data_IF_975164573572
#
_entry.id   IF_975164573572
#
_cell.length_a   1.000
_cell.length_b   1.000
_cell.length_c   1.000
_cell.angle_alpha   90.00
_cell.angle_beta   90.00
_cell.angle_gamma   90.00
#
_symmetry.space_group_name_H-M   'P 1'
#
loop_
_entity.id
_entity.type
_entity.pdbx_description
1 polymer ?
#
# COMPACT_ATOMS: atom_id res chain seq x y z
N UNK A 1 -31.49 29.05 -26.96
CA UNK A 1 -30.66 28.59 -25.43
C UNK A 1 -31.14 28.64 -23.80
N UNK A 2 -31.07 27.81 -23.48
CA UNK A 2 -31.87 27.49 -22.06
C UNK A 2 -30.37 27.85 -21.09
N UNK A 3 -30.89 28.79 -20.51
CA UNK A 3 -29.88 29.65 -19.72
C UNK A 3 -29.82 28.37 -18.41
N UNK A 4 -28.50 28.03 -17.97
CA UNK A 4 -28.31 27.32 -17.30
C UNK A 4 -28.10 28.33 -16.13
N UNK A 5 -28.94 27.28 -14.76
CA UNK A 5 -29.13 27.84 -14.34
C UNK A 5 -28.15 28.08 -12.80
N UNK A 6 -27.99 29.45 -12.56
CA UNK A 6 -26.48 29.57 -11.64
C UNK A 6 -26.81 28.58 -10.40
N UNK A 7 -25.92 27.65 -10.27
CA UNK A 7 -26.49 26.72 -9.27
C UNK A 7 -26.02 27.54 -7.87
N UNK A 8 -26.89 28.01 -7.51
CA UNK A 8 -26.58 28.95 -5.73
C UNK A 8 -25.31 28.00 -4.86
N UNK A 9 -24.48 28.20 -4.47
CA UNK A 9 -23.81 27.22 -3.40
C UNK A 9 -24.79 27.02 -2.32
N UNK A 10 -25.53 26.09 -2.41
CA UNK A 10 -26.28 25.17 -1.60
C UNK A 10 -26.05 24.83 -0.06
N UNK A 11 -26.65 25.14 0.83
CA UNK A 11 -25.90 24.10 1.79
C UNK A 11 -25.65 22.86 1.90
N UNK A 12 -24.44 22.13 2.54
CA UNK A 12 -24.31 20.81 2.05
C UNK A 12 -25.17 20.32 2.90
N UNK A 13 -26.27 19.35 2.27
CA UNK A 13 -26.66 18.34 3.00
C UNK A 13 -26.34 16.83 3.42
N UNK A 14 -25.32 16.14 1.89
CA UNK A 14 -25.07 14.73 2.91
C UNK A 14 -23.78 15.03 3.13
N UNK A 15 -22.86 15.91 2.98
CA UNK A 15 -21.21 16.25 2.97
C UNK A 15 -21.20 15.91 4.07
N UNK A 16 -22.02 16.99 5.13
CA UNK A 16 -21.22 16.57 6.81
C UNK A 16 -21.83 15.57 7.27
N UNK A 17 -22.77 14.43 7.20
CA UNK A 17 -22.88 13.02 7.20
C UNK A 17 -21.58 12.34 6.80
N UNK A 18 -21.64 12.08 5.69
CA UNK A 18 -20.34 12.00 4.86
C UNK A 18 -19.46 11.32 5.70
N UNK A 19 -18.48 12.87 5.95
CA UNK A 19 -17.50 13.34 6.57
C UNK A 19 -17.60 12.75 8.24
N UNK A 20 -18.54 12.54 8.40
CA UNK A 20 -18.79 11.95 9.88
C UNK A 20 -18.72 11.36 10.12
N UNK A 21 -19.47 10.47 9.34
CA UNK A 21 -19.17 8.26 9.14
C UNK A 21 -17.82 8.12 8.41
N UNK A 22 -16.99 8.81 7.97
CA UNK A 22 -15.90 8.30 7.63
C UNK A 22 -15.04 8.39 8.46
N UNK A 23 -14.70 9.57 9.63
CA UNK A 23 -14.14 9.82 10.69
C UNK A 23 -14.57 8.78 11.86
N UNK A 24 -15.78 8.70 12.12
CA UNK A 24 -16.45 7.71 12.93
C UNK A 24 -16.35 6.08 12.39
N UNK A 25 -15.76 5.52 11.38
CA UNK A 25 -14.96 4.94 10.83
C UNK A 25 -13.67 5.02 10.94
N UNK A 26 -12.94 5.93 10.93
CA UNK A 26 -11.54 5.72 11.35
C UNK A 26 -11.32 5.77 12.86
N UNK A 27 -12.04 6.21 13.52
CA UNK A 27 -11.84 6.12 14.82
C UNK A 27 -11.79 4.44 15.45
N UNK A 28 -12.40 3.29 14.64
CA UNK A 28 -12.66 2.13 14.98
C UNK A 28 -11.33 1.45 15.30
N UNK A 29 -11.42 0.44 16.03
CA UNK A 29 -10.03 -0.41 16.39
C UNK A 29 -9.45 -0.76 15.17
N UNK A 30 -8.21 -1.04 14.91
CA UNK A 30 -7.58 -1.62 13.70
C UNK A 30 -7.81 -2.54 14.30
N UNK A 31 -7.01 -4.11 13.06
CA UNK A 31 -6.71 -5.02 13.09
C UNK A 31 -5.20 -5.52 13.03
N UNK A 32 -4.72 -3.99 12.54
CA UNK A 32 -3.58 -3.92 12.67
C UNK A 32 -2.62 -4.36 13.86
N UNK A 33 -1.87 -5.37 13.58
CA UNK A 33 -1.01 -5.63 14.98
C UNK A 33 -0.01 -4.33 15.79
N UNK A 34 0.21 -4.36 16.82
CA UNK A 34 0.92 -3.61 17.36
C UNK A 34 2.30 -3.96 18.39
N UNK A 35 2.43 -5.27 17.94
CA UNK A 35 3.54 -6.30 18.58
C UNK A 35 4.27 -6.65 18.06
N UNK A 36 4.06 -5.71 16.63
CA UNK A 36 5.66 -6.41 15.43
C UNK A 36 6.04 -4.85 14.94
N UNK A 37 7.03 -4.80 14.19
CA UNK A 37 7.44 -3.53 13.57
C UNK A 37 7.33 -4.22 11.95
N UNK A 38 6.31 -2.82 11.13
CA UNK A 38 6.21 -3.27 9.76
C UNK A 38 6.71 -2.40 9.17
N UNK A 39 7.13 -2.75 7.78
CA UNK A 39 8.45 -2.64 6.47
C UNK A 39 7.72 -0.84 6.47
N UNK A 40 6.40 -1.15 6.25
CA UNK A 40 6.18 0.65 6.13
C UNK A 40 6.13 1.74 6.78
N UNK A 41 6.51 0.93 8.26
CA UNK A 41 7.35 1.91 9.29
C UNK A 41 8.44 2.20 8.83
N UNK A 42 9.43 1.35 8.76
CA UNK A 42 10.72 1.21 8.83
C UNK A 42 10.82 2.27 7.54
N UNK A 43 10.49 2.04 6.28
CA UNK A 43 10.76 1.91 5.25
C UNK A 43 11.13 4.20 5.04
N UNK A 44 10.05 4.73 6.08
CA UNK A 44 9.92 6.33 6.20
C UNK A 44 11.26 6.58 6.52
N UNK A 45 11.66 7.95 5.77
CA UNK A 45 12.95 8.68 5.50
C UNK A 45 13.25 9.52 7.41
N UNK A 46 12.04 9.31 8.06
CA UNK A 46 11.83 10.09 9.14
C UNK A 46 11.69 8.78 10.31
N UNK A 47 11.86 7.74 10.25
CA UNK A 47 11.45 6.65 10.93
C UNK A 47 12.64 6.70 11.97
N UNK A 48 11.52 6.76 13.21
CA UNK A 48 12.19 6.77 14.79
C UNK A 48 12.30 5.53 15.38
N UNK A 49 12.92 4.76 15.69
CA UNK A 49 13.42 3.52 16.20
C UNK A 49 12.93 3.10 17.73
N UNK A 50 12.68 4.52 18.63
CA UNK A 50 12.88 4.66 19.53
C UNK A 50 11.27 5.10 20.00
N UNK A 51 10.83 5.54 19.29
CA UNK A 51 8.99 5.75 18.74
C UNK A 51 8.63 4.06 18.65
N UNK A 52 9.08 3.38 17.67
CA UNK A 52 8.52 1.99 17.68
C UNK A 52 9.03 1.19 18.95
N UNK A 53 10.11 1.18 19.58
CA UNK A 53 10.72 0.51 20.88
C UNK A 53 9.46 1.17 21.65
N UNK A 54 9.11 2.60 22.08
CA UNK A 54 8.35 2.78 23.24
C UNK A 54 6.78 1.69 22.56
N UNK A 55 6.16 1.81 21.35
CA UNK A 55 4.95 1.47 20.79
C UNK A 55 5.20 -0.21 21.36
N UNK A 56 6.06 -1.06 21.11
CA UNK A 56 6.25 -2.45 21.38
C UNK A 56 6.20 -2.53 23.24
N UNK A 57 6.62 -1.81 23.61
CA UNK A 57 6.81 -2.08 24.95
C UNK A 57 5.54 -1.64 25.78
N UNK A 58 4.18 -1.25 24.64
CA UNK A 58 3.20 -0.87 25.19
C UNK A 58 2.85 0.69 25.69
N UNK A 59 3.55 1.56 25.29
CA UNK A 59 3.40 2.89 25.81
C UNK A 59 2.24 3.30 24.75
N UNK A 60 1.45 4.06 25.98
CA UNK A 60 0.06 4.97 25.16
C UNK A 60 0.77 6.00 23.73
N UNK A 61 -0.10 5.93 22.67
CA UNK A 61 0.57 6.75 21.85
C UNK A 61 -0.03 8.29 22.22
N UNK A 62 0.94 9.33 21.84
CA UNK A 62 0.63 10.76 21.99
C UNK A 62 -0.57 10.73 21.09
N UNK A 63 -1.72 11.47 21.84
CA UNK A 63 -2.63 12.01 20.65
C UNK A 63 -1.90 12.80 19.59
N UNK A 64 -1.90 12.16 17.97
CA UNK A 64 -1.71 12.04 17.29
C UNK A 64 -2.42 13.31 16.89
N UNK A 65 -1.89 13.60 14.88
CA UNK A 65 -2.89 14.62 14.47
C UNK A 65 -4.08 14.47 13.83
N UNK A 66 -5.38 15.30 14.36
CA UNK A 66 -6.90 14.83 13.94
C UNK A 66 -6.77 14.47 12.20
N UNK A 67 -7.45 13.58 11.96
CA UNK A 67 -7.53 12.78 10.86
C UNK A 67 -8.63 13.53 10.10
N UNK A 68 -8.31 13.93 8.74
CA UNK A 68 -9.46 14.46 8.15
C UNK A 68 -10.39 13.85 7.37
N UNK A 69 -11.71 13.84 6.76
CA UNK A 69 -12.33 13.13 5.92
C UNK A 69 -11.62 13.56 4.63
N UNK A 70 -10.99 14.10 4.17
CA UNK A 70 -10.78 14.04 3.15
C UNK A 70 -9.04 13.04 2.98
N UNK A 71 -8.54 13.07 3.98
CA UNK A 71 -7.69 11.90 4.02
C UNK A 71 -8.21 10.43 3.76
N UNK A 72 -8.97 10.07 4.48
CA UNK A 72 -9.73 8.96 4.30
C UNK A 72 -10.09 8.74 2.65
N UNK A 73 -10.58 9.75 2.14
CA UNK A 73 -10.79 9.49 0.41
C UNK A 73 -9.49 8.94 -0.13
N UNK A 74 -8.83 10.02 0.26
CA UNK A 74 -7.31 9.64 -0.60
C UNK A 74 -6.79 8.04 0.09
N UNK A 75 -7.29 7.51 0.78
CA UNK A 75 -6.46 6.34 1.07
C UNK A 75 -7.72 5.20 0.62
N UNK A 76 -9.13 5.86 0.87
CA UNK A 76 -9.93 5.11 0.12
C UNK A 76 -9.86 4.58 -1.30
N UNK A 77 -9.61 5.46 -1.90
CA UNK A 77 -9.14 5.52 -3.53
C UNK A 77 -7.53 4.84 -3.97
N UNK A 78 -6.34 4.71 -2.81
CA UNK A 78 -5.43 3.92 -2.70
C UNK A 78 -6.12 2.68 -2.84
N UNK A 79 -6.61 1.53 -2.03
CA UNK A 79 -7.41 0.47 -1.57
C UNK A 79 -8.01 0.23 -2.95
N UNK A 80 -8.94 0.86 -3.53
CA UNK A 80 -9.42 0.78 -4.97
C UNK A 80 -8.30 0.72 -6.02
N UNK A 81 -7.59 1.53 -5.97
CA UNK A 81 -5.87 1.58 -7.20
C UNK A 81 -5.77 -0.34 -6.93
N UNK A 82 -5.25 -0.38 -5.68
CA UNK A 82 -4.74 -1.73 -5.25
C UNK A 82 -5.62 -2.77 -5.86
N UNK A 83 -6.70 -3.15 -5.32
CA UNK A 83 -7.52 -4.42 -5.71
C UNK A 83 -8.14 -4.06 -7.24
N UNK A 84 -8.23 -3.43 -7.91
CA UNK A 84 -7.96 -3.06 -9.52
C UNK A 84 -6.75 -3.73 -9.91
N UNK A 85 -5.46 -3.13 -9.54
CA UNK A 85 -4.62 -4.30 -10.20
C UNK A 85 -4.28 -5.76 -10.21
N UNK A 86 -4.91 -5.73 -8.58
CA UNK A 86 -4.61 -7.32 -7.88
C UNK A 86 -5.71 -7.89 -8.91
N UNK A 87 -6.97 -7.61 -9.35
CA UNK A 87 -7.67 -8.24 -10.18
C UNK A 87 -7.43 -8.28 -11.53
N UNK A 88 -7.00 -7.55 -11.97
CA UNK A 88 -6.15 -7.35 -13.18
C UNK A 88 -5.35 -8.83 -13.46
N UNK A 89 -4.74 -8.88 -12.71
CA UNK A 89 -3.29 -9.94 -12.56
C UNK A 89 -3.78 -10.69 -12.28
N UNK A 90 -5.06 -11.18 -11.42
CA UNK A 90 -5.84 -12.64 -11.15
C UNK A 90 -6.39 -12.98 -12.24
N UNK A 91 -6.85 -11.95 -13.36
CA UNK A 91 -7.59 -12.37 -14.69
C UNK A 91 -6.34 -13.04 -15.35
N UNK A 92 -4.94 -12.56 -15.33
CA UNK A 92 -4.14 -12.67 -16.25
C UNK A 92 -4.03 -14.40 -15.82
N UNK A 93 -4.51 -14.38 -14.63
CA UNK A 93 -3.62 -16.16 -13.97
C UNK A 93 -2.17 -16.18 -13.31
N UNK A 94 -1.63 -14.71 -13.15
CA UNK A 94 -0.05 -14.56 -12.99
C UNK A 94 -0.19 -14.05 -11.45
N UNK A 95 -1.45 -13.34 -10.63
CA UNK A 95 -1.29 -13.33 -9.44
C UNK A 95 -0.85 -14.52 -8.58
N UNK A 96 0.59 -14.82 -7.98
CA UNK A 96 0.83 -15.34 -6.28
C UNK A 96 0.43 -14.68 -5.48
N UNK A 97 0.09 -15.63 -4.52
CA UNK A 97 -0.12 -14.91 -3.12
C UNK A 97 -0.79 -16.24 -2.46
N UNK A 98 -1.20 -15.83 -1.42
CA UNK A 98 -2.36 -16.24 -0.21
C UNK A 98 -3.76 -16.37 -0.57
N UNK A 99 -4.70 -17.00 -0.51
CA UNK A 99 -5.86 -17.59 -0.94
C UNK A 99 -6.43 -17.57 -0.07
N UNK A 100 -7.48 -17.36 1.02
CA UNK A 100 -8.10 -17.51 1.88
C UNK A 100 -9.69 -17.77 1.81
N UNK A 101 -10.13 -18.90 1.87
CA UNK A 101 -11.73 -18.89 2.13
C UNK A 101 -12.28 -18.18 2.90
N UNK A 102 -13.00 -17.14 2.48
CA UNK A 102 -13.96 -16.32 3.31
C UNK A 102 -15.38 -17.10 4.30
N UNK A 103 -15.30 -18.23 4.19
CA UNK A 103 -16.26 -19.11 4.72
C UNK A 103 -15.61 -20.02 6.28
N UNK A 104 -14.73 -20.36 5.90
CA UNK A 104 -13.85 -21.36 6.48
C UNK A 104 -12.45 -20.94 6.50
N UNK A 105 -11.77 -21.91 7.64
CA UNK A 105 -10.15 -21.34 7.68
C UNK A 105 -9.13 -21.72 6.60
N UNK A 106 -9.85 -22.88 5.63
CA UNK A 106 -8.95 -23.38 4.71
C UNK A 106 -8.24 -21.94 4.06
N UNK A 107 -7.10 -22.33 3.37
CA UNK A 107 -5.72 -20.98 2.67
C UNK A 107 -5.20 -21.85 1.90
N UNK A 108 -4.23 -21.42 0.97
CA UNK A 108 -3.41 -22.51 0.30
C UNK A 108 -2.81 -20.97 -0.25
N UNK A 109 -1.22 -21.17 -0.63
CA UNK A 109 -0.12 -20.36 -1.32
C UNK A 109 -0.17 -20.37 -2.93
N UNK A 110 -0.28 -19.68 -3.66
CA UNK A 110 0.18 -20.32 -5.30
C UNK A 110 -0.23 -19.32 -6.32
N UNK A 111 0.15 -19.40 -7.34
CA UNK A 111 -0.75 -18.88 -8.21
C UNK A 111 -1.72 -18.87 -9.11
N UNK A 112 -2.59 -18.05 -9.23
CA UNK A 112 -3.92 -17.93 -9.64
C UNK A 112 -5.03 -17.22 -9.80
N UNK A 113 -5.92 -17.52 -10.17
CA UNK A 113 -7.48 -16.92 -10.93
C UNK A 113 -8.33 -17.39 -10.00
N UNK A 114 -9.72 -17.47 -10.45
CA UNK A 114 -10.94 -17.75 -9.68
C UNK A 114 -11.00 -19.30 -8.90
N UNK A 115 -10.23 -19.42 -7.37
CA UNK A 115 -9.74 -20.64 -7.36
C UNK A 115 -11.62 -20.95 -6.36
N UNK A 116 -11.73 -22.19 -6.54
CA UNK A 116 -12.83 -22.81 -5.44
C UNK A 116 -12.09 -23.67 -4.00
N UNK A 117 -13.40 -23.16 -3.04
CA UNK A 117 -12.52 -23.56 -1.53
C UNK A 117 -12.49 -25.29 -1.93
N UNK A 118 -11.19 -25.79 -1.53
CA UNK A 118 -11.27 -27.01 -1.51
C UNK A 118 -12.05 -28.04 -0.39
N UNK A 119 -12.26 -26.98 0.94
CA UNK A 119 -12.96 -27.87 2.81
C UNK A 119 -14.48 -27.34 2.05
N UNK A 120 -15.06 -26.55 1.08
CA UNK A 120 -16.01 -26.10 1.08
C UNK A 120 -16.95 -26.65 -0.55
N UNK A 121 -15.99 -27.51 -0.84
CA UNK A 121 -16.69 -28.54 -2.41
C UNK A 121 -18.03 -28.38 -2.29
N UNK A 122 -18.99 -28.50 -1.68
CA UNK A 122 -20.20 -28.95 -1.71
C UNK A 122 -21.26 -27.93 -1.08
N UNK A 123 -20.34 -26.79 -0.41
CA UNK A 123 -21.17 -25.27 -0.14
C UNK A 123 -20.94 -24.36 -0.98
N UNK A 124 -22.42 -23.92 -1.09
CA UNK A 124 -23.09 -22.53 -1.64
C UNK A 124 -22.64 -21.17 -0.91
N UNK A 125 -22.22 -20.60 -1.66
CA UNK A 125 -22.56 -18.63 -0.65
C UNK A 125 -24.43 -18.32 -0.49
N UNK A 126 -24.45 -17.23 0.11
CA UNK A 126 -26.10 -17.51 0.40
C UNK A 126 -26.73 -16.71 -1.19
N UNK A 127 -25.53 -16.50 -2.17
CA UNK A 127 -26.47 -16.26 -3.75
C UNK A 127 -27.06 -18.16 -4.27
N UNK A 128 -25.85 -19.14 -3.71
CA UNK A 128 -25.96 -20.13 -4.52
C UNK A 128 -24.90 -20.37 -5.73
N UNK A 129 -24.26 -19.81 -5.33
CA UNK A 129 -22.37 -19.95 -6.38
C UNK A 129 -21.62 -20.71 -5.33
N UNK A 130 -20.48 -21.54 -5.82
CA UNK A 130 -19.92 -22.46 -5.34
C UNK A 130 -18.71 -21.24 -4.23
N UNK A 131 -18.15 -21.78 -3.52
CA UNK A 131 -17.39 -20.78 -2.22
C UNK A 131 -16.15 -20.54 -2.81
N UNK A 132 -15.61 -19.61 -3.05
CA UNK A 132 -14.28 -18.58 -4.14
C UNK A 132 -13.29 -18.32 -3.47
N UNK A 133 -12.29 -19.09 -3.39
CA UNK A 133 -11.09 -18.35 -2.33
C UNK A 133 -10.86 -16.89 -2.70
N UNK A 134 -10.65 -16.18 -1.49
CA UNK A 134 -10.48 -14.65 -1.54
C UNK A 134 -8.81 -14.35 -1.53
N UNK A 135 -8.24 -13.70 -2.49
CA UNK A 135 -7.07 -13.09 -1.99
C UNK A 135 -6.61 -12.70 -1.19
N UNK A 136 -5.65 -12.56 -0.33
CA UNK A 136 -5.25 -12.20 0.52
C UNK A 136 -3.93 -11.92 0.71
N UNK A 137 -2.95 -11.35 -0.11
CA UNK A 137 -1.62 -10.96 -0.75
C UNK A 137 -0.21 -11.66 -0.19
N UNK A 138 0.58 -11.19 -0.28
CA UNK A 138 1.66 -12.39 0.44
C UNK A 138 2.44 -11.90 1.85
N UNK A 139 1.80 -12.75 2.77
CA UNK A 139 2.38 -12.40 3.95
C UNK A 139 4.02 -12.78 4.24
N UNK A 140 4.65 -11.94 4.64
CA UNK A 140 6.08 -12.07 4.57
C UNK A 140 6.66 -11.55 6.34
N UNK A 141 7.24 -12.01 6.58
CA UNK A 141 7.96 -12.56 7.97
C UNK A 141 8.96 -12.95 8.63
N UNK A 142 9.79 -12.17 9.93
CA UNK A 142 10.69 -12.58 10.34
C UNK A 142 10.40 -12.24 12.12
N UNK A 143 9.57 -12.58 12.48
CA UNK A 143 8.81 -12.13 13.70
C UNK A 143 9.47 -12.71 14.92
N UNK A 144 9.82 -14.31 15.05
CA UNK A 144 10.58 -14.68 15.95
C UNK A 144 12.60 -13.63 15.79
N UNK A 145 12.96 -13.35 15.07
CA UNK A 145 14.45 -12.86 14.80
C UNK A 145 14.37 -11.85 15.12
N UNK A 146 13.40 -10.57 14.13
CA UNK A 146 13.47 -9.16 13.98
C UNK A 146 11.97 -8.47 14.42
N UNK A 147 11.18 -9.45 15.00
CA UNK A 147 9.74 -8.79 15.02
C UNK A 147 8.99 -8.36 14.32
N UNK A 148 9.41 -8.39 12.68
CA UNK A 148 9.11 -8.13 11.75
C UNK A 148 7.72 -8.52 10.50
N UNK A 149 6.78 -8.01 10.36
CA UNK A 149 5.98 -9.25 9.10
C UNK A 149 4.79 -7.75 8.75
N UNK A 150 4.88 -8.13 7.39
CA UNK A 150 3.83 -7.28 6.72
C UNK A 150 3.53 -8.28 5.46
N UNK A 151 2.72 -7.71 4.96
CA UNK A 151 1.90 -8.10 3.56
C UNK A 151 2.40 -7.35 2.35
N UNK A 152 2.72 -8.58 1.40
CA UNK A 152 3.39 -7.59 -0.25
C UNK A 152 1.78 -7.48 -1.37
N UNK A 153 1.64 -6.72 -1.64
CA UNK A 153 0.73 -6.51 -2.81
C UNK A 153 0.21 -7.87 -3.79
N UNK A 154 1.56 -8.27 -3.90
CA UNK A 154 1.43 -9.63 -4.93
C UNK A 154 2.39 -10.25 -5.19
N UNK A 155 2.81 -10.79 -6.08
CA UNK A 155 4.10 -12.16 -6.49
C UNK A 155 3.54 -12.28 -7.78
N UNK A 156 4.85 -12.24 -8.50
CA UNK A 156 4.61 -12.92 -10.03
C UNK A 156 5.81 -13.96 -9.80
N UNK A 157 5.50 -15.30 -9.97
CA UNK A 157 6.18 -16.48 -9.61
C UNK A 157 7.40 -16.60 -11.29
N UNK A 158 6.67 -16.91 -12.20
CA UNK A 158 7.51 -17.37 -13.31
C UNK A 158 8.28 -15.66 -13.57
N UNK A 159 8.49 -14.89 -12.90
CA UNK A 159 9.33 -13.78 -12.79
C UNK A 159 10.25 -13.58 -11.99
N UNK A 160 10.46 -14.42 -10.94
CA UNK A 160 10.61 -14.35 -9.49
C UNK A 160 10.46 -12.84 -8.86
N UNK A 161 9.40 -12.44 -9.01
CA UNK A 161 9.33 -10.98 -8.90
C UNK A 161 8.29 -10.53 -7.91
N UNK A 162 8.40 -9.56 -6.54
CA UNK A 162 7.36 -9.58 -5.40
C UNK A 162 6.46 -8.24 -6.80
N UNK A 163 5.45 -7.66 -6.67
CA UNK A 163 5.06 -6.64 -7.27
C UNK A 163 4.14 -5.96 -6.04
N UNK A 164 4.48 -4.49 -6.10
CA UNK A 164 4.40 -3.74 -4.74
C UNK A 164 3.09 -2.30 -6.06
N UNK A 165 2.51 -2.06 -5.75
CA UNK A 165 1.47 -1.50 -6.28
C UNK A 165 1.37 0.00 -5.68
N UNK A 166 1.50 1.10 -6.46
CA UNK A 166 1.16 2.54 -5.83
C UNK A 166 0.78 3.55 -6.27
N UNK A 167 -0.27 3.98 -5.37
CA UNK A 167 -0.89 5.22 -6.26
C UNK A 167 -0.50 6.53 -5.86
N UNK A 168 -0.29 6.86 -7.06
CA UNK A 168 0.57 8.00 -6.85
C UNK A 168 0.06 9.59 -7.03
N UNK A 169 0.02 10.59 -6.04
CA UNK A 169 -1.05 11.46 -6.35
C UNK A 169 0.23 12.81 -6.04
N UNK A 170 -0.03 14.29 -5.91
CA UNK A 170 0.68 14.90 -6.14
C UNK A 170 1.39 15.51 -4.43
N UNK A 171 0.50 14.73 -3.57
CA UNK A 171 0.74 14.83 -2.23
C UNK A 171 1.97 14.05 -1.94
N UNK A 172 1.90 12.57 -2.64
CA UNK A 172 3.45 12.27 -2.58
C UNK A 172 4.12 12.40 -3.01
N UNK A 173 4.04 12.88 -3.87
CA UNK A 173 5.66 13.68 -4.81
C UNK A 173 6.09 14.90 -3.90
N UNK A 174 5.29 15.53 -3.39
CA UNK A 174 5.47 16.67 -2.13
C UNK A 174 6.29 15.97 -1.07
N UNK A 175 6.38 14.74 -0.75
CA UNK A 175 6.74 14.35 0.32
C UNK A 175 8.27 13.54 0.24
N UNK A 176 7.90 12.79 -0.70
CA UNK A 176 9.36 11.55 -1.09
C UNK A 176 9.82 13.19 -2.39
N UNK A 177 9.99 13.65 -3.24
CA UNK A 177 10.71 14.21 -4.21
C UNK A 177 10.03 15.48 -4.74
N UNK A 178 10.31 16.16 -3.50
CA UNK A 178 9.57 17.97 -3.50
C UNK A 178 10.95 18.84 -4.45
N UNK A 179 12.14 18.25 -4.85
CA UNK A 179 12.83 18.75 -5.86
C UNK A 179 12.18 18.78 -7.78
N UNK A 180 11.46 17.36 -7.86
CA UNK A 180 10.94 16.85 -8.93
C UNK A 180 9.66 17.69 -9.03
N UNK A 181 8.88 18.15 -7.56
CA UNK A 181 7.65 18.82 -7.67
C UNK A 181 7.94 20.24 -8.08
N UNK A 182 9.22 21.00 -7.75
CA UNK A 182 9.46 22.21 -8.09
C UNK A 182 10.26 22.48 -9.05
N UNK A 183 10.48 21.40 -10.11
CA UNK A 183 11.22 21.41 -11.41
C UNK A 183 10.02 21.68 -12.47
N UNK A 184 8.89 21.25 -11.88
CA UNK A 184 7.64 20.73 -12.39
C UNK A 184 6.38 21.85 -12.74
N UNK A 185 6.86 22.98 -11.43
CA UNK A 185 6.14 24.12 -11.12
C UNK A 185 6.91 24.79 -12.23
N UNK A 186 5.54 25.73 -12.79
CA UNK A 186 5.63 27.12 -14.10
C UNK A 186 5.02 28.30 -13.14
N UNK A 187 5.06 29.23 -14.20
CA UNK A 187 4.52 30.29 -13.67
C UNK A 187 3.80 30.53 -14.99
N UNK A 188 2.68 30.77 -15.50
CA UNK A 188 1.81 31.09 -16.29
C UNK A 188 2.24 32.27 -16.97
N UNK A 189 1.55 32.83 -17.73
CA UNK A 189 1.71 34.33 -18.15
C UNK A 189 0.97 35.55 -17.37
N UNK A 190 -0.16 35.13 -16.99
CA UNK A 190 -0.77 35.68 -15.88
C UNK A 190 -0.14 35.99 -14.41
N UNK A 191 1.13 35.32 -14.42
CA UNK A 191 1.64 35.10 -13.22
C UNK A 191 1.27 34.13 -11.99
N UNK A 192 0.53 33.53 -12.34
CA UNK A 192 0.09 32.37 -11.33
C UNK A 192 1.10 30.89 -11.27
N UNK A 193 1.42 30.33 -9.94
CA UNK A 193 1.63 28.82 -10.37
C UNK A 193 1.17 28.12 -10.37
N UNK A 194 1.22 27.29 -11.21
CA UNK A 194 0.59 26.07 -11.74
C UNK A 194 1.90 24.89 -11.96
N UNK A 195 1.29 23.26 -11.53
CA UNK A 195 2.10 22.19 -11.61
C UNK A 195 1.79 21.57 -13.42
N UNK A 196 3.08 21.48 -13.75
CA UNK A 196 2.95 20.47 -14.85
C UNK A 196 2.84 19.28 -15.15
N UNK A 197 1.68 18.86 -14.76
CA UNK A 197 1.65 17.55 -14.14
C UNK A 197 1.95 16.80 -15.30
N UNK A 198 1.85 16.67 -16.77
CA UNK A 198 1.99 15.85 -17.34
C UNK A 198 3.88 15.47 -17.59
N UNK A 199 4.75 16.94 -17.83
CA UNK A 199 5.93 16.69 -17.43
C UNK A 199 6.65 16.01 -16.34
N UNK A 200 5.75 16.61 -15.22
CA UNK A 200 6.12 15.68 -13.90
C UNK A 200 5.99 14.19 -13.92
N UNK A 201 4.81 13.95 -13.92
CA UNK A 201 4.78 12.31 -14.49
C UNK A 201 5.91 11.79 -15.35
N UNK A 202 6.03 12.20 -16.42
CA UNK A 202 7.25 11.86 -17.38
C UNK A 202 8.54 12.08 -16.64
N UNK A 203 8.53 12.91 -16.03
CA UNK A 203 9.89 12.98 -15.37
C UNK A 203 10.28 12.04 -14.23
N UNK A 204 9.35 11.30 -13.87
CA UNK A 204 9.58 10.75 -12.60
C UNK A 204 9.98 9.12 -13.21
N UNK A 205 11.58 9.10 -13.03
CA UNK A 205 12.52 8.06 -14.05
C UNK A 205 12.81 6.81 -12.93
N UNK A 206 12.45 6.64 -11.42
CA UNK A 206 13.11 5.66 -10.59
C UNK A 206 11.75 5.72 -9.58
N UNK A 207 11.42 4.65 -8.62
CA UNK A 207 10.20 4.88 -7.51
C UNK A 207 10.70 5.51 -6.24
N UNK A 208 10.06 5.80 -5.73
CA UNK A 208 10.46 6.94 -4.65
C UNK A 208 11.30 6.05 -3.74
N UNK A 209 12.02 7.09 -3.02
CA UNK A 209 12.80 6.07 -1.91
C UNK A 209 12.49 5.54 -0.52
N UNK A 210 11.32 5.83 -0.13
CA UNK A 210 10.68 5.49 1.12
C UNK A 210 9.96 4.22 -0.04
N UNK A 211 9.20 3.99 -0.82
CA UNK A 211 9.02 2.57 -1.62
C UNK A 211 10.17 1.48 -2.15
N UNK A 212 11.09 1.95 -2.92
CA UNK A 212 12.61 1.39 -2.68
C UNK A 212 13.09 0.71 -1.31
N UNK A 213 12.90 1.33 -0.32
CA UNK A 213 13.22 0.87 1.08
C UNK A 213 12.06 0.05 1.71
N UNK A 214 10.68 0.05 1.51
CA UNK A 214 9.92 -0.88 2.11
C UNK A 214 10.56 -2.05 1.12
N UNK A 215 10.27 -2.20 -0.25
CA UNK A 215 10.17 -3.37 -1.16
C UNK A 215 11.82 -3.99 -0.85
N UNK A 216 12.66 -3.27 -0.34
CA UNK A 216 13.79 -4.39 0.20
C UNK A 216 13.76 -4.57 1.44
N UNK A 217 13.17 -4.59 2.22
CA UNK A 217 12.71 -5.29 3.66
C UNK A 217 11.69 -6.73 3.51
N UNK A 218 10.87 -6.32 2.58
CA UNK A 218 10.11 -7.38 2.20
C UNK A 218 11.24 -8.71 1.17
N UNK A 219 11.70 -7.97 0.20
CA UNK A 219 13.07 -9.16 -0.27
C UNK A 219 13.54 -9.86 0.60
N UNK A 220 14.24 -9.01 1.48
CA UNK A 220 15.14 -9.69 2.86
C UNK A 220 13.89 -10.85 3.37
N UNK A 221 13.01 -9.95 4.04
CA UNK A 221 11.96 -10.92 4.36
C UNK A 221 11.75 -12.35 3.81
N UNK A 222 11.54 -12.29 2.25
CA UNK A 222 11.50 -13.20 1.34
C UNK A 222 12.82 -14.35 1.42
N UNK A 223 14.28 -13.90 1.60
CA UNK A 223 14.76 -14.66 1.78
C UNK A 223 14.57 -15.48 3.03
N UNK A 224 14.85 -15.31 4.25
CA UNK A 224 14.60 -15.46 5.21
C UNK A 224 13.13 -16.91 5.69
N UNK A 225 12.22 -16.46 4.68
CA UNK A 225 11.60 -17.15 4.62
C UNK A 225 11.19 -18.98 3.70
N UNK A 226 13.21 -18.49 3.27
CA UNK A 226 12.80 -19.40 1.47
C UNK A 226 12.51 -19.02 0.30
N UNK A 227 11.65 -18.12 0.11
CA UNK A 227 11.05 -17.56 -1.04
C UNK A 227 11.52 -17.39 -2.20
N UNK A 228 11.69 -17.45 -3.47
CA UNK A 228 12.38 -17.42 -4.55
C UNK A 228 12.38 -15.90 -5.43
N UNK A 229 11.87 -14.67 -4.11
CA UNK A 229 11.83 -13.25 -4.96
C UNK A 229 13.10 -13.19 -4.64
N UNK A 230 13.76 -12.30 -5.67
CA UNK A 230 14.71 -11.28 -6.20
C UNK A 230 14.71 -10.15 -6.22
N UNK A 231 14.00 -9.49 -6.86
CA UNK A 231 13.44 -8.38 -7.42
C UNK A 231 12.15 -7.86 -7.29
N UNK A 232 11.90 -6.77 -7.33
CA UNK A 232 10.38 -6.32 -6.83
C UNK A 232 10.03 -5.37 -8.50
N UNK A 233 9.02 -5.24 -9.15
CA UNK A 233 8.04 -4.89 -9.98
C UNK A 233 7.34 -4.15 -9.21
N UNK A 234 7.33 -2.53 -9.60
CA UNK A 234 6.35 -1.48 -8.98
C UNK A 234 5.51 -1.42 -9.73
N UNK A 235 4.35 -1.41 -9.52
CA UNK A 235 3.26 -0.70 -10.68
C UNK A 235 2.53 0.82 -10.51
N UNK A 236 2.92 1.59 -10.49
CA UNK A 236 2.57 3.52 -10.28
C UNK A 236 1.73 3.50 -11.22
N UNK A 237 0.33 4.02 -10.54
CA UNK A 237 -0.70 4.64 -11.40
C UNK A 237 -0.72 6.06 -10.99
N UNK A 238 -1.05 7.00 -11.59
CA UNK A 238 -0.93 8.47 -11.30
C UNK A 238 -2.27 8.93 -11.50
N UNK A 239 -2.54 9.30 -9.77
CA UNK A 239 -4.22 9.58 -9.31
C UNK A 239 -4.99 10.60 -10.53
N UNK A 240 -3.68 11.30 -11.03
CA UNK A 240 -4.70 12.77 -12.01
C UNK A 240 -4.71 12.15 -13.11
N UNK A 241 -4.41 11.40 -13.87
CA UNK A 241 -4.17 11.13 -15.09
C UNK A 241 -4.87 9.30 -15.39
N UNK A 242 -4.38 8.75 -14.54
CA UNK A 242 -4.77 6.92 -14.31
C UNK A 242 -3.84 6.60 -15.41
N UNK A 243 -2.58 7.34 -15.51
CA UNK A 243 -1.22 7.19 -16.63
C UNK A 243 -0.27 5.74 -15.39
N UNK A 244 0.23 4.84 -16.44
CA UNK A 244 0.81 3.79 -15.67
C UNK A 244 2.32 3.87 -15.73
N UNK A 245 3.14 3.67 -14.94
CA UNK A 245 4.97 3.52 -14.96
C UNK A 245 4.93 2.14 -14.21
N UNK A 246 6.17 1.19 -15.03
CA UNK A 246 6.53 -0.02 -14.25
C UNK A 246 7.96 0.47 -14.00
N UNK A 247 8.55 -0.29 -12.95
CA UNK A 247 9.92 -0.27 -12.58
C UNK A 247 10.11 -1.63 -11.87
N UNK A 248 11.29 -2.14 -12.13
CA UNK A 248 12.59 -3.30 -11.66
C UNK A 248 12.97 -2.87 -11.05
N UNK A 249 13.13 -3.05 -9.84
CA UNK A 249 14.34 -2.81 -8.67
C UNK A 249 14.53 -4.21 -8.32
N UNK A 250 16.63 -4.40 -8.15
CA UNK A 250 16.53 -6.23 -7.69
C UNK A 250 16.85 -5.75 -6.07
N UNK A 251 17.27 -6.95 -5.46
CA UNK A 251 17.79 -7.08 -3.99
C UNK A 251 18.68 -6.12 -3.94
N UNK A 252 18.95 -5.01 -2.88
CA UNK A 252 20.52 -4.59 -2.62
C UNK A 252 20.61 -4.55 -0.90
N UNK A 253 21.36 -5.36 0.06
CA UNK A 253 21.82 -5.82 0.88
C UNK A 253 22.25 -4.64 1.65
N UNK A 254 22.97 -3.55 1.19
CA UNK A 254 23.51 -2.15 1.51
C UNK A 254 22.13 -1.22 1.97
N UNK A 255 20.99 -1.80 1.33
CA UNK A 255 19.49 -0.67 1.88
C UNK A 255 18.62 -1.48 2.86
N UNK A 256 18.69 -2.73 2.81
CA UNK A 256 17.76 -3.75 3.95
C UNK A 256 19.02 -3.84 5.09
N UNK A 257 19.97 -4.60 5.13
CA UNK A 257 20.46 -4.84 6.46
C UNK A 257 20.80 -3.80 7.46
N UNK A 258 20.85 -2.53 7.46
CA UNK A 258 21.37 -1.50 8.18
C UNK A 258 19.16 -1.14 8.72
N UNK A 259 18.08 -1.48 7.91
CA UNK A 259 17.57 -1.68 8.58
C UNK A 259 16.85 -3.22 9.41
N UNK A 260 17.43 -4.13 9.28
CA UNK A 260 17.46 -5.01 10.20
C UNK A 260 18.43 -5.12 11.58
N UNK A 261 19.28 -4.44 11.32
CA UNK A 261 20.34 -4.49 12.14
C UNK A 261 19.92 -3.57 13.42
N UNK A 262 19.12 -2.06 12.97
CA UNK A 262 17.98 -1.46 14.00
C UNK A 262 17.20 -2.06 14.60
N UNK A 263 16.19 -2.95 13.98
CA UNK A 263 15.27 -3.70 14.03
C UNK A 263 16.04 -4.48 15.36
N UNK A 264 16.68 -5.19 15.37
CA UNK A 264 17.40 -6.41 15.73
C UNK A 264 17.99 -5.48 17.37
N UNK A 265 18.17 -4.38 17.27
CA UNK A 265 18.87 -3.84 18.28
C UNK A 265 17.59 -3.12 19.16
N UNK A 266 16.34 -2.75 18.16
CA UNK A 266 14.97 -2.53 19.53
C UNK A 266 14.42 -3.71 19.99
N UNK A 267 14.78 -4.76 19.24
CA UNK A 267 14.75 -6.50 19.73
C UNK A 267 15.21 -6.61 21.17
N UNK A 268 16.39 -6.47 20.93
CA UNK A 268 17.38 -6.60 22.52
C UNK A 268 17.07 -5.53 23.62
N UNK A 269 16.56 -4.15 23.38
CA UNK A 269 16.29 -3.36 23.93
C UNK A 269 15.07 -3.49 24.70
N UNK A 270 13.97 -4.19 24.21
CA UNK A 270 12.76 -5.03 25.14
C UNK A 270 12.77 -5.85 26.19
#
# INVERSE_FOLDING_TARGET
MAALAEAKKSKSVLLGDIHKHLLDQHDKPTDRRQDIIHPSEMAKSDWCPRQTYYRLAGASPEKGRSFSAQLEGVFAEGHMIHAKWQKWLQDMDRLWGKWKCPVCDYWEMGTGGRKTCQSCRNRTDSAGYPVYLEYAEVPVHAESEFLIAGHEDGAIEDLSALVEIKSIGIGTVRFDQPELLREYTVKTLDGKTVIDLDGLWKGLRRPFGSHIRQTQIYLRLCQEMGLPFDKVIFLYEYKATQAHKEFVVKYNPEIAEPLFETALDIKYAL
#
